data_IF_688573413510
#
_entry.id   IF_688573413510
#
_cell.length_a   1.000
_cell.length_b   1.000
_cell.length_c   1.000
_cell.angle_alpha   90.00
_cell.angle_beta   90.00
_cell.angle_gamma   90.00
#
_symmetry.space_group_name_H-M   'P 1'
#
loop_
_entity.id
_entity.type
_entity.pdbx_description
1 polymer ?
#
# COMPACT_ATOMS: atom_id res chain seq x y z
N UNK A 1 4.19 -48.75 11.87
CA UNK A 1 3.19 -47.06 12.94
C UNK A 1 4.02 -46.05 12.85
N UNK A 2 3.82 -45.54 11.22
CA UNK A 2 4.95 -44.13 11.22
C UNK A 2 3.71 -43.06 10.47
N UNK A 3 2.91 -42.33 11.23
CA UNK A 3 1.99 -41.22 10.80
C UNK A 3 2.27 -40.23 11.98
N UNK A 4 2.57 -39.60 12.18
CA UNK A 4 1.89 -37.89 12.38
C UNK A 4 3.41 -36.84 12.87
N UNK A 5 4.48 -36.91 12.01
CA UNK A 5 5.14 -35.71 11.56
C UNK A 5 4.68 -34.61 11.01
N UNK A 6 3.41 -34.55 10.19
CA UNK A 6 3.34 -33.63 9.23
C UNK A 6 2.04 -32.24 10.41
N UNK A 7 1.53 -32.75 11.05
CA UNK A 7 0.42 -32.38 11.97
C UNK A 7 1.12 -31.15 12.89
N UNK A 8 2.27 -32.07 13.15
CA UNK A 8 2.56 -30.86 14.90
C UNK A 8 3.29 -29.26 13.87
N UNK A 9 4.06 -29.98 12.64
CA UNK A 9 4.98 -28.67 12.15
C UNK A 9 3.67 -27.83 11.53
N UNK A 10 2.54 -27.91 11.40
CA UNK A 10 1.26 -27.51 10.63
C UNK A 10 1.08 -26.73 12.02
N UNK A 11 0.63 -27.17 13.19
CA UNK A 11 0.24 -26.11 14.25
C UNK A 11 1.55 -25.35 14.67
N UNK A 12 2.68 -25.72 14.58
CA UNK A 12 3.68 -24.52 15.04
C UNK A 12 3.87 -23.54 14.15
N UNK A 13 3.74 -23.65 13.10
CA UNK A 13 3.73 -22.64 11.82
C UNK A 13 2.56 -21.78 12.13
N UNK A 14 1.15 -22.33 12.71
CA UNK A 14 -0.04 -21.43 12.99
C UNK A 14 0.53 -20.40 13.89
N UNK A 15 0.77 -21.54 15.13
CA UNK A 15 1.87 -20.30 16.53
C UNK A 15 2.61 -19.29 15.83
N UNK A 16 3.42 -19.69 15.07
CA UNK A 16 4.82 -18.54 14.69
C UNK A 16 3.67 -17.38 14.36
N UNK A 17 2.71 -17.61 13.26
CA UNK A 17 1.51 -16.64 12.53
C UNK A 17 1.31 -15.91 13.75
N UNK A 18 0.67 -16.18 14.93
CA UNK A 18 0.00 -15.57 15.73
C UNK A 18 1.04 -14.92 16.87
N UNK A 19 1.90 -15.26 16.64
CA UNK A 19 3.13 -14.51 17.51
C UNK A 19 3.63 -13.14 16.78
N UNK A 20 3.66 -13.43 15.33
CA UNK A 20 3.81 -12.01 14.20
C UNK A 20 2.83 -11.50 14.22
N UNK A 21 1.51 -11.87 14.35
CA UNK A 21 0.19 -10.96 14.23
C UNK A 21 0.31 -10.13 15.61
N UNK A 22 0.47 -10.78 16.61
CA UNK A 22 0.45 -10.04 18.52
C UNK A 22 1.67 -9.29 18.68
N UNK A 23 2.57 -9.27 17.83
CA UNK A 23 3.74 -8.62 18.00
C UNK A 23 3.48 -7.38 17.04
N UNK A 24 3.24 -7.27 16.11
CA UNK A 24 2.50 -6.42 15.35
C UNK A 24 1.43 -5.14 15.61
N UNK A 25 0.41 -5.66 16.56
CA UNK A 25 -1.24 -4.87 16.42
C UNK A 25 -0.26 -3.31 17.58
N UNK A 26 0.65 -2.86 17.59
CA UNK A 26 0.85 -1.82 18.19
C UNK A 26 1.27 -1.60 19.80
N UNK A 27 1.08 -2.21 20.30
CA UNK A 27 1.32 -2.44 21.81
C UNK A 27 1.29 -4.06 22.43
N UNK A 28 2.58 -4.33 22.74
CA UNK A 28 3.04 -5.08 23.20
C UNK A 28 3.70 -5.43 24.35
N UNK A 29 3.15 -5.91 25.64
CA UNK A 29 3.37 -5.69 26.81
C UNK A 29 4.67 -6.54 27.38
N UNK A 30 5.38 -6.30 28.16
CA UNK A 30 6.42 -7.07 28.47
C UNK A 30 6.46 -8.36 28.87
N UNK A 31 5.05 -8.75 29.55
CA UNK A 31 4.78 -10.00 29.68
C UNK A 31 4.83 -10.89 28.53
N UNK A 32 4.22 -10.34 27.46
CA UNK A 32 3.66 -10.80 25.77
C UNK A 32 4.51 -11.28 25.56
N UNK A 33 6.23 -10.47 25.66
CA UNK A 33 7.33 -10.20 24.93
C UNK A 33 8.09 -11.30 25.75
N UNK A 34 7.82 -11.96 27.19
CA UNK A 34 8.26 -12.22 27.81
C UNK A 34 7.71 -13.75 27.26
N UNK A 35 6.72 -14.05 26.69
CA UNK A 35 6.15 -15.39 26.77
C UNK A 35 6.58 -15.57 25.03
N UNK A 36 6.80 -14.76 24.37
CA UNK A 36 7.09 -14.92 23.61
C UNK A 36 8.33 -16.15 23.07
N UNK A 37 9.21 -15.27 23.79
CA UNK A 37 10.93 -15.41 24.08
C UNK A 37 10.94 -16.90 24.73
N UNK A 38 9.70 -16.85 25.34
CA UNK A 38 9.48 -18.13 26.01
C UNK A 38 8.85 -19.37 25.19
N UNK A 39 8.37 -19.58 24.27
CA UNK A 39 8.02 -19.89 23.60
C UNK A 39 8.64 -20.51 21.88
N UNK A 40 9.79 -19.11 21.74
CA UNK A 40 10.79 -19.80 20.84
C UNK A 40 11.53 -20.42 21.41
N UNK A 41 11.75 -20.61 23.23
CA UNK A 41 12.90 -21.36 23.32
C UNK A 41 12.55 -22.84 24.15
N UNK A 42 11.09 -22.94 23.81
CA UNK A 42 10.55 -24.35 24.28
C UNK A 42 10.71 -25.52 23.35
N UNK A 43 10.75 -25.07 22.10
CA UNK A 43 11.00 -25.95 21.53
C UNK A 43 11.92 -25.68 19.95
N UNK A 44 12.71 -26.61 19.67
CA UNK A 44 13.91 -25.90 18.39
C UNK A 44 12.75 -25.44 16.79
N UNK A 45 11.57 -26.89 16.69
CA UNK A 45 10.56 -26.64 15.97
C UNK A 45 10.00 -24.89 15.55
N UNK A 46 9.88 -24.36 16.87
CA UNK A 46 9.17 -22.95 17.05
C UNK A 46 10.27 -21.71 16.71
N UNK A 47 11.44 -22.43 16.33
CA UNK A 47 12.79 -20.93 16.53
C UNK A 47 12.58 -21.53 14.60
N UNK A 48 12.16 -22.60 14.05
CA UNK A 48 12.53 -22.85 12.42
C UNK A 48 11.60 -22.41 12.12
N UNK A 49 10.49 -22.77 12.78
CA UNK A 49 9.13 -21.79 11.94
C UNK A 49 9.04 -20.10 12.19
N UNK A 50 9.10 -19.78 13.36
CA UNK A 50 9.63 -18.57 13.54
C UNK A 50 10.57 -18.21 12.03
N UNK A 51 11.43 -18.36 11.84
CA UNK A 51 12.48 -18.43 11.16
C UNK A 51 12.07 -18.51 9.35
N UNK A 52 11.57 -19.89 9.22
CA UNK A 52 11.29 -19.64 7.78
C UNK A 52 10.08 -18.56 7.49
N UNK A 53 9.28 -18.26 8.69
CA UNK A 53 7.75 -17.54 8.54
C UNK A 53 9.05 -16.32 8.19
N UNK A 54 10.02 -15.66 9.12
CA UNK A 54 10.45 -14.43 8.70
C UNK A 54 11.24 -14.39 7.50
N UNK A 55 12.23 -15.27 7.47
CA UNK A 55 12.21 -15.67 5.63
C UNK A 55 11.73 -15.50 4.75
N UNK A 56 10.27 -15.89 4.84
CA UNK A 56 8.96 -15.73 3.84
C UNK A 56 8.34 -14.41 3.72
N UNK A 57 8.71 -13.63 5.22
CA UNK A 57 8.44 -12.29 5.24
C UNK A 57 9.78 -11.38 5.05
N UNK A 58 10.69 -11.74 4.05
CA UNK A 58 11.87 -11.10 3.85
C UNK A 58 12.71 -10.54 4.82
N UNK A 59 12.22 -10.76 5.98
CA UNK A 59 12.77 -10.11 7.49
C UNK A 59 14.20 -10.90 8.01
N UNK A 60 14.19 -11.80 7.40
CA UNK A 60 15.94 -12.45 7.04
C UNK A 60 16.24 -13.29 6.63
N UNK A 61 17.17 -12.40 5.56
CA UNK A 61 18.32 -13.22 4.92
C UNK A 61 19.30 -14.20 5.66
N UNK A 62 19.81 -15.18 4.81
CA UNK A 62 20.66 -16.32 5.37
C UNK A 62 21.64 -15.74 6.24
N UNK A 63 21.71 -15.66 7.39
CA UNK A 63 23.00 -15.75 8.62
C UNK A 63 23.52 -17.28 8.54
N UNK A 64 24.35 -17.93 7.34
CA UNK A 64 25.43 -18.66 7.51
C UNK A 64 26.73 -17.66 8.05
N UNK A 65 27.49 -17.86 9.12
CA UNK A 65 28.51 -17.85 9.35
C UNK A 65 29.19 -16.42 9.48
N UNK A 66 29.33 -16.29 10.71
CA UNK A 66 30.41 -14.90 10.84
C UNK A 66 30.91 -15.58 12.89
N UNK A 67 32.29 -16.15 12.47
CA UNK A 67 32.56 -16.67 13.81
C UNK A 67 32.40 -16.15 15.09
N UNK A 68 32.16 -16.40 16.06
CA UNK A 68 32.48 -15.92 17.69
C UNK A 68 34.08 -15.31 17.39
N UNK A 69 34.44 -14.08 17.89
CA UNK A 69 35.52 -13.62 18.50
C UNK A 69 35.42 -11.76 18.82
N UNK A 70 34.27 -11.34 18.57
CA UNK A 70 34.68 -10.20 18.26
C UNK A 70 33.73 -9.30 19.15
N UNK A 71 33.21 -9.76 19.60
CA UNK A 71 31.95 -9.57 21.25
C UNK A 71 32.53 -9.32 22.47
N UNK A 72 34.02 -9.35 22.40
CA UNK A 72 34.61 -9.34 23.82
C UNK A 72 35.33 -7.68 24.60
N UNK A 73 35.48 -6.94 23.41
CA UNK A 73 36.39 -5.85 23.79
C UNK A 73 35.30 -4.35 23.44
N UNK A 74 33.93 -4.34 23.92
CA UNK A 74 33.26 -3.18 23.32
C UNK A 74 32.74 -3.26 24.62
N UNK A 75 33.08 -3.67 25.97
CA UNK A 75 32.68 -3.16 27.62
C UNK A 75 33.87 -2.63 27.54
N UNK A 76 34.31 -1.06 27.56
CA UNK A 76 34.64 -0.06 28.57
C UNK A 76 34.35 1.32 27.87
N UNK A 77 33.90 2.09 28.82
CA UNK A 77 33.78 3.75 28.85
C UNK A 77 33.17 4.80 27.70
N UNK A 78 32.45 5.66 28.78
CA UNK A 78 31.38 6.52 28.07
C UNK A 78 31.82 7.61 28.12
N UNK A 79 30.71 8.59 27.26
CA UNK A 79 30.29 9.97 27.66
C UNK A 79 31.53 11.00 25.83
N UNK A 80 30.29 11.63 25.38
CA UNK A 80 30.23 12.99 25.11
C UNK A 80 31.61 13.29 24.14
N UNK A 81 30.79 13.71 22.90
CA UNK A 81 30.88 15.07 21.71
C UNK A 81 31.10 14.79 20.42
N UNK A 82 30.45 15.67 20.15
CA UNK A 82 29.57 15.69 18.76
C UNK A 82 30.68 16.20 17.81
N UNK A 83 30.67 15.87 16.35
CA UNK A 83 30.82 16.41 15.24
C UNK A 83 32.33 16.04 14.87
N UNK A 84 32.54 15.90 13.91
CA UNK A 84 33.68 15.65 12.68
C UNK A 84 34.44 15.05 12.66
N UNK A 85 33.76 14.17 11.86
CA UNK A 85 34.66 13.03 10.75
C UNK A 85 33.76 13.16 9.73
N UNK A 86 33.84 13.91 8.59
CA UNK A 86 33.24 13.11 7.56
C UNK A 86 34.63 13.50 6.44
N UNK A 87 35.10 12.25 5.97
CA UNK A 87 35.64 12.15 4.62
C UNK A 87 37.20 11.73 4.88
N UNK A 88 37.21 10.36 5.20
CA UNK A 88 38.41 9.47 4.04
C UNK A 88 38.00 7.71 4.15
N UNK A 89 37.44 7.73 2.91
CA UNK A 89 37.39 6.09 2.46
C UNK A 89 36.59 5.51 1.72
N UNK A 90 37.00 5.71 0.15
CA UNK A 90 36.11 5.64 -0.76
C UNK A 90 36.75 4.07 -0.81
N UNK A 91 35.66 2.83 -1.45
CA UNK A 91 36.12 1.52 -1.45
C UNK A 91 34.92 0.49 -1.61
N UNK A 92 33.67 0.63 -2.37
CA UNK A 92 33.06 -0.17 -3.55
C UNK A 92 32.57 -1.52 -2.47
N UNK A 93 30.77 -1.45 -2.34
CA UNK A 93 30.10 -2.23 -2.39
C UNK A 93 29.02 -2.69 -0.82
N UNK A 94 28.30 -2.13 -1.46
CA UNK A 94 26.92 -2.73 -0.01
C UNK A 94 25.64 -1.55 0.01
N UNK A 95 24.96 -1.90 -0.59
CA UNK A 95 23.52 -1.24 -0.16
C UNK A 95 22.84 -0.14 0.41
N UNK A 96 22.60 0.70 -0.23
CA UNK A 96 21.73 2.02 0.70
C UNK A 96 20.56 1.27 1.56
N UNK A 97 21.32 1.63 2.63
CA UNK A 97 20.20 1.17 4.03
C UNK A 97 19.94 2.48 5.27
N UNK A 98 20.72 3.50 4.55
CA UNK A 98 20.74 4.45 5.77
C UNK A 98 20.21 6.06 5.10
N UNK A 99 18.92 5.99 4.94
CA UNK A 99 18.25 6.95 4.26
C UNK A 99 16.71 7.09 4.30
N UNK A 100 15.96 6.28 4.86
CA UNK A 100 14.59 6.30 4.45
C UNK A 100 14.08 6.04 6.05
N UNK A 101 14.84 5.71 7.07
CA UNK A 101 14.41 5.42 8.51
C UNK A 101 13.71 6.64 9.62
N UNK A 102 13.90 7.97 9.23
CA UNK A 102 13.58 8.91 10.01
C UNK A 102 12.59 9.83 9.26
N UNK A 103 12.16 10.18 8.06
CA UNK A 103 10.80 10.19 7.41
C UNK A 103 9.54 9.69 7.00
N UNK A 104 9.98 8.47 7.19
CA UNK A 104 8.84 7.37 7.13
C UNK A 104 8.17 7.67 8.76
N UNK A 105 9.21 7.50 9.90
CA UNK A 105 8.21 7.35 11.14
C UNK A 105 7.00 8.94 11.40
N UNK A 106 7.76 10.06 10.54
CA UNK A 106 6.62 11.04 11.06
C UNK A 106 5.81 11.15 9.71
N UNK A 107 5.72 10.23 8.50
CA UNK A 107 5.03 9.80 7.74
C UNK A 107 3.68 8.90 8.18
N UNK A 108 4.11 7.89 8.77
CA UNK A 108 3.61 6.76 9.30
C UNK A 108 2.14 7.16 10.84
N UNK A 109 2.43 8.16 11.80
CA UNK A 109 1.84 8.76 12.26
C UNK A 109 0.89 10.38 11.88
N UNK A 110 1.30 10.51 10.51
CA UNK A 110 0.21 11.73 10.16
C UNK A 110 0.15 12.65 10.78
N UNK A 111 0.79 13.21 11.62
CA UNK A 111 0.39 14.83 12.53
C UNK A 111 0.35 15.67 10.80
N UNK A 112 0.20 15.68 9.92
CA UNK A 112 0.52 16.85 9.12
C UNK A 112 -0.75 17.02 7.74
N UNK A 113 -1.56 15.52 7.89
CA UNK A 113 -2.81 16.06 6.59
C UNK A 113 -3.63 16.35 7.27
N UNK A 114 -4.59 17.01 7.01
CA UNK A 114 -5.60 17.69 6.90
C UNK A 114 -6.98 16.54 6.98
N UNK A 115 -6.62 15.60 6.04
CA UNK A 115 -7.79 14.52 6.19
C UNK A 115 -6.70 13.12 5.84
N UNK A 116 -7.40 12.27 7.13
CA UNK A 116 -7.03 10.75 7.01
C UNK A 116 -8.47 10.23 6.74
N UNK A 117 -8.41 8.91 6.19
CA UNK A 117 -9.50 7.69 6.03
C UNK A 117 -8.93 6.31 5.83
N UNK A 118 -8.86 6.45 7.69
CA UNK A 118 -8.28 4.79 7.72
C UNK A 118 -9.31 3.59 7.23
N UNK A 119 -10.69 3.92 7.53
CA UNK A 119 -11.44 2.92 7.12
C UNK A 119 -11.63 2.38 6.05
N UNK A 120 -12.01 1.15 5.89
CA UNK A 120 -12.31 0.80 4.30
C UNK A 120 -13.84 1.18 3.81
N UNK A 121 -14.97 1.74 4.22
CA UNK A 121 -15.71 2.24 3.84
C UNK A 121 -15.95 4.03 3.49
N UNK A 122 -15.93 3.83 2.21
CA UNK A 122 -15.94 5.44 1.58
C UNK A 122 -16.85 6.33 2.59
N UNK A 123 -15.73 7.45 2.82
CA UNK A 123 -16.57 8.60 3.76
C UNK A 123 -16.46 10.22 2.92
N UNK A 124 -17.94 10.23 3.25
CA UNK A 124 -18.25 12.08 2.37
C UNK A 124 -17.41 12.84 3.71
N UNK A 125 -16.90 13.77 2.23
CA UNK A 125 -15.85 15.03 3.43
C UNK A 125 -16.15 16.09 2.44
N UNK A 126 -16.08 17.39 3.23
CA UNK A 126 -16.32 18.80 3.17
C UNK A 126 -14.72 19.64 3.08
N UNK A 127 -14.31 19.69 2.62
CA UNK A 127 -12.82 20.72 2.39
C UNK A 127 -13.87 22.61 2.49
N UNK A 128 -13.50 23.26 3.57
CA UNK A 128 -13.44 24.48 3.01
C UNK A 128 -14.76 24.78 2.91
N UNK A 129 -16.16 24.52 3.00
CA UNK A 129 -17.16 24.21 2.93
C UNK A 129 -17.48 24.39 1.00
N UNK A 130 -16.53 24.60 0.03
CA UNK A 130 -16.77 24.57 -0.99
C UNK A 130 -16.62 23.19 -1.91
N UNK A 131 -15.56 22.30 -1.52
CA UNK A 131 -15.18 21.18 -2.19
C UNK A 131 -15.74 20.03 -1.52
N UNK A 132 -16.95 19.43 -1.76
CA UNK A 132 -17.25 18.17 -1.16
C UNK A 132 -16.76 16.60 -2.23
N UNK A 133 -16.30 15.93 -1.36
CA UNK A 133 -15.54 14.76 -1.65
C UNK A 133 -15.73 13.83 -1.07
N UNK A 134 -15.74 12.00 -2.29
CA UNK A 134 -16.13 10.88 -0.98
C UNK A 134 -14.82 10.39 -1.36
N UNK A 135 -14.00 10.08 -0.45
CA UNK A 135 -13.00 9.92 0.14
C UNK A 135 -13.03 7.54 0.18
N UNK A 136 -12.34 7.21 -0.36
CA UNK A 136 -11.91 5.73 -0.63
C UNK A 136 -11.23 5.32 0.58
N UNK A 137 -10.59 4.17 0.75
CA UNK A 137 -9.90 3.80 1.83
C UNK A 137 -8.50 3.87 1.83
N UNK A 138 -8.02 4.19 2.66
CA UNK A 138 -6.52 4.60 2.60
C UNK A 138 -5.92 6.00 2.33
N UNK A 139 -7.24 7.00 2.15
CA UNK A 139 -7.20 7.73 1.55
C UNK A 139 -6.13 9.06 2.52
N UNK A 140 -5.24 9.92 2.21
CA UNK A 140 -4.87 10.84 2.53
C UNK A 140 -4.87 12.65 1.70
N UNK A 141 -5.48 13.44 2.21
CA UNK A 141 -5.38 14.17 1.63
C UNK A 141 -4.94 15.25 2.15
N UNK A 142 -4.10 16.73 1.44
CA UNK A 142 -3.92 17.54 2.31
C UNK A 142 -4.62 19.08 1.52
N UNK A 143 -5.47 19.96 2.32
CA UNK A 143 -5.81 21.19 1.58
C UNK A 143 -4.53 22.34 1.39
N UNK A 144 -4.87 23.37 0.52
CA UNK A 144 -3.73 24.29 0.46
C UNK A 144 -2.26 24.17 0.24
N UNK A 145 -1.65 22.62 0.17
CA UNK A 145 -0.47 22.31 0.09
C UNK A 145 0.30 23.26 -0.82
N UNK A 146 -0.21 23.65 -2.10
CA UNK A 146 0.56 24.24 -2.80
C UNK A 146 -0.43 25.27 -3.45
N UNK A 147 -0.34 26.66 -3.51
CA UNK A 147 -0.75 28.10 -4.03
C UNK A 147 -1.78 28.49 -4.89
N UNK A 148 -2.35 26.82 -5.60
CA UNK A 148 -3.41 26.99 -6.73
C UNK A 148 -4.05 25.57 -6.93
N UNK A 149 -3.96 24.32 -5.58
CA UNK A 149 -4.79 23.20 -5.63
C UNK A 149 -5.57 23.59 -4.36
N UNK A 150 -7.05 22.90 -4.61
CA UNK A 150 -8.15 23.25 -3.69
C UNK A 150 -7.64 21.22 -2.70
N UNK A 151 -7.01 20.72 -3.64
CA UNK A 151 -6.79 19.42 -2.71
C UNK A 151 -5.36 19.15 -3.55
N UNK A 152 -4.42 18.59 -2.46
CA UNK A 152 -3.80 17.65 -3.01
C UNK A 152 -3.95 16.21 -2.28
N UNK A 153 -3.91 15.11 -2.98
CA UNK A 153 -4.05 13.74 -2.99
C UNK A 153 -2.75 12.83 -2.69
N UNK A 154 -2.43 12.37 -1.58
CA UNK A 154 -1.51 12.42 -1.34
C UNK A 154 -1.06 10.48 -1.28
N UNK A 155 -2.25 9.96 -1.14
CA UNK A 155 -2.50 8.46 -1.08
C UNK A 155 -3.87 8.00 -1.29
N UNK A 156 -4.65 6.86 -2.01
CA UNK A 156 -5.69 6.30 -1.47
C UNK A 156 -6.59 7.09 -2.93
N UNK A 157 -8.08 7.14 -2.85
CA UNK A 157 -8.56 7.49 -3.91
C UNK A 157 -9.54 8.36 -3.62
N UNK A 158 -10.41 9.59 -4.09
CA UNK A 158 -11.14 10.14 -3.78
C UNK A 158 -11.92 10.29 -5.56
N UNK A 159 -13.10 11.10 -4.93
CA UNK A 159 -14.35 11.54 -6.44
C UNK A 159 -14.92 12.22 -5.67
N UNK A 160 -15.14 13.71 -6.56
CA UNK A 160 -15.37 14.86 -6.11
C UNK A 160 -16.98 15.22 -6.46
N UNK A 161 -18.02 15.64 -5.48
CA UNK A 161 -19.23 15.71 -6.12
C UNK A 161 -19.19 16.83 -7.27
N UNK A 162 -20.56 16.61 -7.78
CA UNK A 162 -20.60 17.62 -9.11
C UNK A 162 -21.38 18.99 -8.45
N UNK A 163 -19.73 19.67 -9.49
CA UNK A 163 -20.09 21.40 -9.53
C UNK A 163 -21.30 22.28 -10.09
N UNK A 164 -21.70 22.99 -9.36
CA UNK A 164 -22.60 23.70 -9.98
C UNK A 164 -22.03 25.07 -10.62
N UNK A 165 -23.49 25.10 -11.17
CA UNK A 165 -22.54 26.77 -12.50
C UNK A 165 -22.45 28.01 -11.50
N UNK A 166 -21.50 27.88 -11.62
CA UNK A 166 -20.83 29.34 -10.87
C UNK A 166 -20.04 29.63 -9.85
N UNK A 167 -19.67 27.68 -9.03
CA UNK A 167 -18.86 27.24 -8.52
C UNK A 167 -17.15 27.48 -9.03
N UNK A 168 -16.41 27.67 -7.79
CA UNK A 168 -14.72 27.77 -8.78
C UNK A 168 -14.23 26.40 -9.21
N UNK A 169 -13.52 26.74 -10.13
CA UNK A 169 -12.98 24.87 -10.87
C UNK A 169 -12.62 24.19 -9.23
N UNK A 170 -12.71 22.92 -9.78
CA UNK A 170 -12.40 22.12 -9.23
C UNK A 170 -10.61 21.76 -9.25
N UNK A 171 -9.36 22.26 -8.28
CA UNK A 171 -8.29 21.29 -8.71
C UNK A 171 -7.80 19.83 -7.80
N UNK A 172 -7.48 19.12 -8.65
CA UNK A 172 -7.00 17.97 -7.80
C UNK A 172 -5.79 17.39 -7.93
N UNK A 173 -4.64 17.47 -6.99
CA UNK A 173 -3.33 17.45 -7.68
C UNK A 173 -2.49 16.23 -7.15
N UNK A 174 -1.47 15.52 -7.84
CA UNK A 174 -1.19 14.59 -7.22
C UNK A 174 0.41 14.36 -7.34
N UNK A 175 1.14 13.78 -6.87
CA UNK A 175 2.78 13.10 -7.56
C UNK A 175 2.81 13.47 -9.22
N UNK A 176 2.30 12.87 -9.59
CA UNK A 176 2.13 12.52 -10.89
C UNK A 176 1.37 13.37 -11.91
N UNK A 177 0.74 14.06 -11.54
CA UNK A 177 0.22 15.20 -12.15
C UNK A 177 -1.05 15.69 -11.10
N UNK A 178 -2.19 16.65 -12.45
CA UNK A 178 -3.38 17.38 -11.74
C UNK A 178 -4.57 17.17 -12.80
N UNK A 179 -5.35 17.30 -11.99
CA UNK A 179 -6.64 16.90 -12.57
C UNK A 179 -7.49 18.70 -12.64
N UNK A 180 -7.82 19.52 -13.44
CA UNK A 180 -8.67 20.46 -13.26
C UNK A 180 -10.17 20.61 -14.00
N UNK A 181 -11.44 20.87 -13.27
CA UNK A 181 -12.37 21.06 -14.32
C UNK A 181 -13.09 22.19 -13.29
N UNK A 182 -14.21 22.59 -14.09
CA UNK A 182 -14.92 23.69 -14.04
C UNK A 182 -16.70 23.12 -13.71
N UNK A 183 -17.09 21.88 -14.30
CA UNK A 183 -18.44 21.06 -13.95
C UNK A 183 -18.33 19.38 -14.21
N UNK A 184 -16.85 18.67 -13.87
CA UNK A 184 -17.04 17.57 -14.10
C UNK A 184 -16.88 17.11 -12.69
N UNK A 185 -17.27 15.75 -12.74
CA UNK A 185 -17.10 15.03 -11.44
C UNK A 185 -15.70 14.60 -11.76
N UNK A 186 -14.75 14.34 -11.08
CA UNK A 186 -13.46 13.93 -11.18
C UNK A 186 -13.38 12.52 -10.21
N UNK A 187 -12.85 11.09 -10.62
CA UNK A 187 -12.17 10.32 -9.46
C UNK A 187 -10.80 10.13 -9.92
N UNK A 188 -10.16 10.18 -8.71
CA UNK A 188 -8.59 9.98 -9.08
C UNK A 188 -8.04 8.75 -8.24
N UNK A 189 -7.51 8.47 -8.21
CA UNK A 189 -6.32 7.08 -7.75
C UNK A 189 -5.37 7.43 -7.41
N UNK A 190 -4.65 7.27 -6.34
CA UNK A 190 -3.18 7.39 -6.41
C UNK A 190 -2.52 6.01 -5.84
N UNK A 191 -1.81 5.24 -7.21
CA UNK A 191 -1.27 3.97 -7.48
C UNK A 191 0.27 4.36 -7.03
N UNK A 192 1.14 3.29 -6.90
CA UNK A 192 2.14 3.26 -6.43
C UNK A 192 3.43 3.76 -7.72
N UNK A 193 2.67 3.49 -9.22
CA UNK A 193 3.41 3.69 -9.85
C UNK A 193 3.03 5.14 -11.19
N UNK A 194 1.41 5.14 -11.06
CA UNK A 194 0.78 6.16 -11.50
C UNK A 194 -0.77 6.50 -11.03
N UNK A 195 -1.24 7.74 -11.34
CA UNK A 195 -2.34 8.13 -10.78
C UNK A 195 -3.59 7.70 -12.06
N UNK A 196 -4.49 7.40 -11.64
CA UNK A 196 -5.36 7.10 -12.24
C UNK A 196 -6.77 7.96 -11.95
N UNK A 197 -7.47 8.54 -13.36
CA UNK A 197 -8.02 9.56 -13.15
C UNK A 197 -9.70 9.46 -14.24
N UNK A 198 -11.08 9.37 -13.78
CA UNK A 198 -11.71 9.28 -14.25
C UNK A 198 -12.56 11.07 -14.66
N UNK A 199 -13.06 11.33 -15.99
CA UNK A 199 -13.81 12.32 -16.01
C UNK A 199 -15.36 12.18 -15.91
N UNK A 200 -16.69 12.33 -15.44
CA UNK A 200 -17.71 12.69 -15.59
C UNK A 200 -18.94 13.59 -15.73
N UNK A 201 -20.13 13.58 -16.94
CA UNK A 201 -20.62 14.86 -16.71
C UNK A 201 -19.98 16.00 -17.07
N UNK A 202 -19.14 16.37 -17.46
CA UNK A 202 -18.74 17.61 -18.61
C UNK A 202 -16.98 17.07 -18.95
N UNK A 203 -15.78 18.54 -18.66
CA UNK A 203 -14.82 18.07 -19.45
C UNK A 203 -13.89 18.09 -18.91
N UNK A 204 -12.07 18.50 -18.51
CA UNK A 204 -11.12 18.19 -17.55
C UNK A 204 -10.60 18.63 -18.40
N UNK A 205 -9.28 19.22 -17.60
CA UNK A 205 -8.19 19.60 -18.36
C UNK A 205 -7.02 18.46 -16.68
N UNK A 206 -5.97 17.80 -17.83
CA UNK A 206 -5.18 16.78 -17.44
C UNK A 206 -4.18 17.30 -17.52
N UNK A 207 -2.96 17.78 -16.85
CA UNK A 207 -1.33 17.93 -16.44
C UNK A 207 -0.49 17.36 -15.90
N UNK A 208 0.64 17.34 -16.38
CA UNK A 208 1.81 16.13 -15.89
C UNK A 208 2.31 17.36 -15.66
N UNK A 209 3.74 16.96 -13.90
CA UNK A 209 4.84 17.50 -14.11
C UNK A 209 5.94 17.87 -15.71
N UNK A 210 5.76 19.13 -15.37
CA UNK A 210 6.91 19.41 -16.84
C UNK A 210 6.79 18.70 -18.41
N UNK A 211 5.41 18.11 -18.05
CA UNK A 211 5.09 17.54 -19.82
C UNK A 211 3.29 18.57 -19.90
N UNK A 212 3.24 17.26 -20.93
CA UNK A 212 1.79 18.17 -21.37
C UNK A 212 0.52 18.13 -20.74
N UNK A 213 -0.03 19.25 -21.24
CA UNK A 213 -1.41 19.31 -20.69
C UNK A 213 -2.46 18.85 -21.89
N UNK A 214 -3.56 18.03 -21.39
CA UNK A 214 -4.35 17.38 -22.54
C UNK A 214 -6.01 17.82 -22.16
N UNK A 215 -6.47 18.75 -22.63
CA UNK A 215 -8.26 18.15 -22.50
C UNK A 215 -8.62 16.96 -22.78
N UNK A 216 -9.65 16.83 -21.25
CA UNK A 216 -10.12 14.80 -22.11
C UNK A 216 -11.35 15.30 -22.03
N UNK A 217 -12.06 14.94 -22.16
CA UNK A 217 -13.94 14.76 -22.57
C UNK A 217 -14.13 13.85 -21.46
N UNK A 218 -15.89 13.37 -21.23
CA UNK A 218 -16.96 13.11 -20.89
C UNK A 218 -16.53 11.71 -20.98
N UNK A 219 -17.14 10.90 -19.90
CA UNK A 219 -17.10 9.12 -20.23
C UNK A 219 -15.69 8.63 -20.35
N UNK A 220 -14.49 9.63 -19.82
CA UNK A 220 -13.07 8.73 -19.96
C UNK A 220 -12.29 8.89 -18.99
N UNK A 221 -11.56 8.00 -18.95
CA UNK A 221 -10.39 7.27 -18.04
C UNK A 221 -9.12 7.30 -18.77
N UNK A 222 -7.97 7.71 -17.14
CA UNK A 222 -6.84 8.00 -18.18
C UNK A 222 -5.95 7.84 -16.82
N UNK A 223 -4.77 7.21 -17.27
CA UNK A 223 -3.46 7.02 -16.58
C UNK A 223 -2.59 8.55 -16.77
N UNK A 224 -1.51 8.98 -15.58
CA UNK A 224 -0.88 9.78 -15.40
C UNK A 224 0.55 8.95 -14.99
N UNK A 225 1.22 8.93 -15.12
CA UNK A 225 3.00 8.37 -14.74
C UNK A 225 3.90 9.23 -15.62
N UNK A 226 4.99 9.34 -14.79
CA UNK A 226 6.30 10.02 -15.42
C UNK A 226 6.13 11.14 -16.30
N UNK A 227 5.26 12.22 -16.70
CA UNK A 227 5.08 12.93 -17.82
C UNK A 227 4.02 12.91 -18.79
N UNK A 228 3.96 11.45 -18.77
CA UNK A 228 2.87 11.00 -19.62
C UNK A 228 1.58 10.90 -19.47
N UNK A 229 0.86 10.84 -20.30
CA UNK A 229 -0.67 10.77 -20.17
C UNK A 229 -1.49 10.16 -20.95
N UNK A 230 -2.29 8.87 -20.68
CA UNK A 230 -2.24 7.58 -21.62
C UNK A 230 -3.63 7.21 -20.98
N UNK A 231 -4.68 7.21 -22.25
CA UNK A 231 -5.87 6.56 -22.26
C UNK A 231 -6.08 5.24 -21.94
N UNK A 232 -7.08 4.83 -20.60
CA UNK A 232 -7.44 3.85 -20.36
C UNK A 232 -8.52 3.01 -21.22
N UNK A 233 -8.62 1.79 -21.18
CA UNK A 233 -9.51 0.94 -21.61
C UNK A 233 -11.38 0.99 -20.81
N UNK A 234 -10.90 1.35 -19.28
CA UNK A 234 -11.96 1.61 -19.05
C UNK A 234 -13.02 2.63 -19.01
N UNK A 235 -14.22 2.76 -18.78
CA UNK A 235 -15.15 3.77 -18.94
C UNK A 235 -15.19 5.18 -17.64
N UNK A 236 -15.41 5.89 -17.58
CA UNK A 236 -15.59 6.88 -16.28
C UNK A 236 -16.44 5.86 -15.17
N UNK A 237 -17.28 5.47 -16.07
CA UNK A 237 -18.72 4.69 -15.40
C UNK A 237 -18.13 3.76 -14.23
N UNK A 238 -17.03 2.94 -15.12
CA UNK A 238 -16.21 1.51 -14.41
C UNK A 238 -15.22 2.44 -13.18
N UNK A 239 -14.47 3.13 -13.66
CA UNK A 239 -13.69 3.86 -12.34
C UNK A 239 -14.61 4.36 -11.50
N UNK A 240 -15.42 4.83 -11.62
CA UNK A 240 -16.31 5.65 -10.51
C UNK A 240 -17.11 4.71 -9.59
N UNK A 241 -17.22 3.19 -10.02
CA UNK A 241 -17.83 2.01 -9.56
C UNK A 241 -17.04 1.71 -7.78
N UNK A 242 -15.70 1.95 -7.51
CA UNK A 242 -15.77 1.68 -6.06
C UNK A 242 -16.27 2.86 -4.79
N UNK A 243 -17.15 3.36 -5.04
CA UNK A 243 -18.14 4.22 -4.81
C UNK A 243 -19.49 3.46 -3.99
N UNK A 244 -19.39 2.29 -4.71
CA UNK A 244 -20.63 1.70 -4.50
C UNK A 244 -20.24 0.00 -4.17
N UNK A 245 -18.90 0.00 -3.86
CA UNK A 245 -18.51 -0.96 -3.34
C UNK A 245 -17.88 -2.30 -4.40
N UNK A 246 -17.45 -1.63 -5.40
CA UNK A 246 -17.06 -2.42 -6.74
C UNK A 246 -15.70 -1.72 -7.43
N UNK A 247 -15.16 -3.01 -7.92
CA UNK A 247 -13.79 -2.70 -8.29
C UNK A 247 -14.04 -3.23 -9.95
N UNK A 248 -14.48 -2.18 -10.47
CA UNK A 248 -14.04 -2.51 -12.10
C UNK A 248 -13.08 -2.45 -12.81
N UNK A 249 -12.06 -3.36 -13.52
CA UNK A 249 -10.83 -3.29 -14.24
C UNK A 249 -11.01 -3.72 -15.41
N UNK A 250 -10.11 -3.47 -16.42
CA UNK A 250 -10.38 -3.40 -18.15
C UNK A 250 -9.11 -3.46 -18.37
N UNK A 251 -8.36 -5.00 -18.97
CA UNK A 251 -6.97 -5.04 -19.17
C UNK A 251 -6.10 -4.37 -18.04
N UNK A 252 -6.33 -4.65 -16.74
CA UNK A 252 -5.35 -3.75 -15.73
C UNK A 252 -4.28 -5.08 -15.23
N UNK A 253 -3.02 -4.16 -14.68
CA UNK A 253 -2.03 -4.51 -14.51
C UNK A 253 -2.16 -5.38 -12.99
N UNK A 254 -1.53 -6.54 -12.69
CA UNK A 254 -2.47 -7.18 -11.49
C UNK A 254 -2.29 -6.82 -10.07
N UNK A 255 -0.65 -5.56 -10.13
CA UNK A 255 -0.16 -4.91 -9.61
C UNK A 255 -1.09 -4.00 -8.80
N UNK A 256 -1.68 -3.28 -9.56
CA UNK A 256 -2.49 -2.35 -9.74
C UNK A 256 -3.66 -2.77 -8.98
N UNK A 257 -4.10 -4.46 -8.96
CA UNK A 257 -5.41 -4.69 -8.68
C UNK A 257 -5.29 -5.16 -7.09
N UNK A 258 -3.69 -5.53 -6.92
CA UNK A 258 -3.90 -6.12 -5.42
C UNK A 258 -3.45 -4.39 -4.82
N UNK A 259 -2.94 -3.30 -5.33
CA UNK A 259 -2.54 -2.57 -4.42
C UNK A 259 -3.88 -1.69 -3.71
N UNK A 260 -4.77 -1.89 -5.06
CA UNK A 260 -5.85 -1.42 -4.63
C UNK A 260 -6.77 -2.46 -3.63
N UNK A 261 -7.23 -3.75 -3.99
CA UNK A 261 -7.64 -4.98 -3.27
C UNK A 261 -6.80 -4.89 -1.62
N UNK A 262 -5.43 -4.28 -1.44
CA UNK A 262 -5.00 -4.08 -0.26
C UNK A 262 -5.46 -3.42 0.34
N UNK A 263 -5.79 -2.20 0.06
CA UNK A 263 -6.45 -1.00 1.41
C UNK A 263 -8.04 -1.11 1.69
N UNK A 264 -8.68 -2.11 0.86
CA UNK A 264 -9.46 -3.19 1.57
C UNK A 264 -9.65 -4.23 2.35
N UNK A 265 -8.55 -5.18 2.24
CA UNK A 265 -8.52 -5.91 2.96
C UNK A 265 -7.54 -5.81 4.43
N UNK A 266 -6.37 -4.54 4.34
CA UNK A 266 -5.67 -4.36 5.41
C UNK A 266 -4.67 -5.29 6.40
N UNK A 267 -4.48 -6.32 5.53
CA UNK A 267 -3.57 -6.89 5.54
C UNK A 267 -2.45 -7.09 4.56
N UNK A 268 -1.17 -7.59 5.00
CA UNK A 268 -0.23 -8.57 3.82
C UNK A 268 -0.56 -9.44 2.25
N UNK A 269 -0.51 -8.59 1.46
CA UNK A 269 -0.92 -9.77 0.24
C UNK A 269 0.41 -9.97 -0.56
N UNK A 270 0.50 -11.50 -0.67
CA UNK A 270 1.59 -11.96 -1.79
C UNK A 270 1.29 -13.13 -2.91
N UNK A 271 1.22 -12.46 -4.15
CA UNK A 271 1.11 -13.22 -5.16
C UNK A 271 2.55 -13.39 -5.86
N UNK A 272 2.64 -14.99 -6.61
CA UNK A 272 4.08 -15.23 -7.23
C UNK A 272 4.14 -13.86 -8.04
N UNK A 273 5.66 -14.11 -8.87
CA UNK A 273 6.25 -12.96 -9.39
C UNK A 273 5.31 -12.87 -11.18
N UNK A 274 5.03 -14.84 -11.39
CA UNK A 274 4.25 -14.66 -12.77
C UNK A 274 2.89 -13.94 -12.88
N UNK A 275 2.65 -13.72 -11.86
CA UNK A 275 1.39 -13.48 -11.67
C UNK A 275 1.55 -11.80 -11.81
N UNK A 276 2.47 -10.93 -11.31
CA UNK A 276 2.83 -9.78 -10.51
C UNK A 276 3.07 -9.12 -12.78
N UNK A 277 3.01 -9.63 -14.05
CA UNK A 277 3.60 -9.73 -14.80
C UNK A 277 2.09 -9.70 -15.74
N UNK A 278 0.91 -10.09 -15.32
CA UNK A 278 -0.01 -10.28 -15.93
C UNK A 278 -1.01 -9.02 -16.08
N UNK A 279 -2.37 -9.16 -16.97
CA UNK A 279 -2.79 -8.33 -16.82
C UNK A 279 -4.74 -8.88 -16.94
N UNK A 280 -5.40 -8.40 -16.13
CA UNK A 280 -6.79 -8.78 -15.97
C UNK A 280 -7.67 -8.27 -15.97
N UNK A 281 -8.86 -8.81 -16.23
CA UNK A 281 -9.97 -7.87 -16.57
C UNK A 281 -11.20 -9.02 -15.62
N UNK A 282 -11.99 -7.81 -15.01
CA UNK A 282 -12.89 -8.13 -14.65
C UNK A 282 -13.52 -7.05 -13.25
N UNK A 283 -14.53 -7.61 -12.35
CA UNK A 283 -15.18 -7.54 -11.34
C UNK A 283 -15.49 -7.16 -10.07
N UNK A 284 -14.70 -6.61 -9.19
CA UNK A 284 -13.93 -7.40 -7.82
C UNK A 284 -15.19 -6.43 -7.00
N UNK A 285 -15.47 -7.37 -6.17
CA UNK A 285 -16.12 -6.80 -4.55
C UNK A 285 -15.22 -5.76 -3.50
N UNK A 286 -15.28 -4.97 -3.14
CA UNK A 286 -14.27 -3.98 -2.29
C UNK A 286 -14.89 -3.97 -0.71
N UNK A 287 -16.06 -4.58 -0.44
CA UNK A 287 -16.83 -5.19 0.57
C UNK A 287 -16.46 -6.20 1.12
N UNK A 288 -15.99 -7.48 0.25
CA UNK A 288 -15.46 -8.53 0.56
C UNK A 288 -13.97 -8.76 -0.19
N UNK A 289 -13.19 -8.19 0.73
CA UNK A 289 -11.63 -8.14 0.08
C UNK A 289 -10.60 -9.70 -0.23
N UNK A 290 -11.10 -10.51 0.60
CA UNK A 290 -11.13 -12.05 0.57
C UNK A 290 -11.72 -13.01 -0.41
N UNK A 291 -12.83 -12.36 -0.48
CA UNK A 291 -13.32 -12.99 -1.74
C UNK A 291 -12.98 -12.34 -3.05
N UNK A 292 -12.68 -11.04 -3.31
CA UNK A 292 -11.90 -10.42 -4.17
C UNK A 292 -10.26 -10.88 -5.21
N UNK A 293 -9.65 -10.98 -3.63
CA UNK A 293 -8.37 -11.78 -3.94
C UNK A 293 -8.85 -13.32 -4.62
N UNK A 294 -9.42 -14.12 -3.74
CA UNK A 294 -9.50 -15.66 -4.10
C UNK A 294 -10.07 -15.32 -5.69
N UNK A 295 -11.00 -14.38 -6.40
CA UNK A 295 -11.17 -13.76 -7.52
C UNK A 295 -10.10 -13.82 -8.40
N UNK A 296 -9.28 -12.77 -7.94
CA UNK A 296 -8.08 -12.42 -8.73
C UNK A 296 -7.26 -13.76 -8.57
N UNK A 297 -6.38 -14.52 -8.14
CA UNK A 297 -5.76 -15.83 -7.64
C UNK A 297 -6.62 -16.74 -8.75
N UNK A 298 -7.85 -17.10 -8.59
CA UNK A 298 -8.40 -17.92 -9.34
C UNK A 298 -8.43 -17.85 -10.93
N UNK A 299 -8.74 -16.93 -11.43
CA UNK A 299 -8.62 -15.80 -12.66
C UNK A 299 -7.17 -16.02 -13.60
N UNK A 300 -6.08 -16.06 -12.31
CA UNK A 300 -4.81 -16.41 -12.66
C UNK A 300 -4.01 -17.67 -12.94
N UNK A 301 -4.93 -19.13 -12.51
CA UNK A 301 -4.51 -20.57 -12.21
C UNK A 301 -3.72 -20.33 -11.22
N UNK A 302 -3.94 -19.41 -9.74
CA UNK A 302 -3.28 -19.67 -8.30
C UNK A 302 -4.76 -19.94 -7.66
N UNK A 303 -4.39 -20.81 -6.42
CA UNK A 303 -5.06 -21.09 -5.24
C UNK A 303 -4.92 -20.04 -4.06
N UNK A 304 -5.60 -18.99 -3.43
CA UNK A 304 -5.50 -18.17 -2.68
C UNK A 304 -5.57 -19.20 -1.41
N UNK A 305 -4.78 -19.08 -0.47
CA UNK A 305 -4.49 -18.87 1.06
C UNK A 305 -4.70 -18.35 2.30
N UNK A 306 -5.34 -17.95 3.14
CA UNK A 306 -6.05 -17.00 3.81
C UNK A 306 -5.17 -17.23 5.45
N UNK A 307 -4.75 -16.87 5.91
CA UNK A 307 -4.78 -16.86 7.38
C UNK A 307 -5.01 -15.56 7.97
N UNK A 308 -6.26 -15.74 9.11
CA UNK A 308 -6.87 -14.94 9.11
C UNK A 308 -7.08 -13.66 8.71
N UNK A 309 -7.20 -12.58 8.96
CA UNK A 309 -7.52 -11.26 8.31
C UNK A 309 -5.92 -10.27 8.04
N UNK A 310 -4.85 -10.82 7.92
CA UNK A 310 -3.84 -10.09 8.21
C UNK A 310 -2.97 -10.77 6.74
N UNK A 311 -2.97 -12.09 6.06
CA UNK A 311 -2.08 -12.66 5.46
C UNK A 311 -2.69 -13.21 4.25
N UNK A 312 -2.64 -13.06 2.74
CA UNK A 312 -3.20 -13.54 1.62
C UNK A 312 -1.88 -13.71 1.05
N UNK A 313 -1.65 -15.32 0.80
CA UNK A 313 -0.79 -16.02 0.18
C UNK A 313 -1.23 -16.41 -1.16
N UNK A 314 -0.88 -16.26 -2.64
CA UNK A 314 -1.41 -17.26 -3.56
C UNK A 314 -0.41 -17.88 -3.84
N UNK A 315 -0.51 -19.42 -4.15
CA UNK A 315 0.03 -20.26 -4.37
C UNK A 315 -0.18 -21.18 -5.87
N UNK A 316 0.69 -22.04 -6.36
CA UNK A 316 0.38 -22.56 -7.77
C UNK A 316 -0.82 -23.77 -7.03
N UNK A 317 -2.07 -23.83 -8.16
CA UNK A 317 -2.95 -24.59 -7.72
C UNK A 317 -2.66 -25.56 -8.13
#
# INVERSE_FOLDING_TARGET
MLMNGNSTLDAVAQEAIDWEVRLRSGEISQAERDAFLAWRRADPAHEEAWARLQQRLGRLGPLQGTSSTAVRRALDEPSRHRRRWLKAGAGLGGLVLAGIGTRQLISTFSLDADYHNGDVVPQRVQFDGSVSVTAGAATRVYTHARDQADLYLAAGQVATDPTRAGDQPVVVTTRDGMVRTERARVSVDVLRLHTVVAVQGGDAVLAVPHGRRLHVPDGSAWSLSGGQIARMPETSADIFSWTRGTLVVLDRAVPDVIETLGRYFGGYIRFPETALSRRVSGVFPLDDAPAALRQLAESLGFSLNLYGNMLAVATAA
#
